data_IF_546500510903
#
_entry.id   IF_546500510903
#
_cell.length_a   1.000
_cell.length_b   1.000
_cell.length_c   1.000
_cell.angle_alpha   90.00
_cell.angle_beta   90.00
_cell.angle_gamma   90.00
#
_symmetry.space_group_name_H-M   'P 1'
#
loop_
_entity.id
_entity.type
_entity.pdbx_description
1 polymer ?
#
# COMPACT_ATOMS: atom_id res chain seq x y z
N UNK A 1 -9.29 -2.80 -18.80
CA UNK A 1 -8.29 -1.91 -18.58
C UNK A 1 -8.73 -0.65 -18.33
N UNK A 2 -9.84 -0.31 -17.82
CA UNK A 2 -9.92 1.44 -17.72
C UNK A 2 -9.14 1.88 -16.57
N UNK A 3 -8.23 1.30 -15.68
CA UNK A 3 -8.06 1.43 -14.47
C UNK A 3 -6.59 2.19 -15.12
N UNK A 4 -5.75 1.11 -15.39
CA UNK A 4 -4.17 1.48 -15.84
C UNK A 4 -3.74 2.93 -16.00
N UNK A 5 -4.91 3.26 -17.08
CA UNK A 5 -4.14 5.12 -17.75
C UNK A 5 -4.37 6.02 -16.45
N UNK A 6 -5.51 5.79 -15.65
CA UNK A 6 -5.86 6.39 -14.98
C UNK A 6 -4.24 6.47 -13.43
N UNK A 7 -3.95 5.16 -12.93
CA UNK A 7 -3.18 4.67 -12.06
C UNK A 7 -1.57 5.44 -12.61
N UNK A 8 -1.07 5.17 -13.98
CA UNK A 8 0.05 6.09 -14.77
C UNK A 8 -0.14 7.55 -14.28
N UNK A 9 -1.19 7.60 -13.81
CA UNK A 9 -1.23 9.95 -14.05
C UNK A 9 -0.84 9.95 -13.13
N UNK A 10 -0.57 9.38 -11.53
CA UNK A 10 -0.02 9.60 -10.27
C UNK A 10 1.49 9.69 -10.35
N UNK A 11 2.25 8.74 -10.97
CA UNK A 11 4.11 8.92 -11.51
C UNK A 11 4.63 9.81 -12.27
N UNK A 12 3.22 10.25 -13.36
CA UNK A 12 3.69 11.24 -14.16
C UNK A 12 3.66 12.83 -13.69
N UNK A 13 2.55 12.35 -12.91
CA UNK A 13 2.41 13.94 -12.19
C UNK A 13 3.50 14.45 -10.87
N UNK A 14 3.85 13.03 -10.42
CA UNK A 14 4.83 13.04 -9.08
C UNK A 14 6.33 13.40 -9.67
N UNK A 15 6.69 12.73 -11.21
CA UNK A 15 8.26 12.64 -11.77
C UNK A 15 8.09 14.44 -12.37
N UNK A 16 7.20 15.15 -12.83
CA UNK A 16 7.01 16.70 -12.85
C UNK A 16 6.95 17.93 -12.03
N UNK A 17 6.32 17.19 -10.49
CA UNK A 17 6.13 18.54 -9.36
C UNK A 17 7.79 17.66 -8.85
N UNK A 18 8.70 17.08 -8.91
CA UNK A 18 9.99 16.75 -8.70
C UNK A 18 11.09 17.22 -8.95
N UNK A 19 10.89 17.13 -10.77
CA UNK A 19 11.88 17.82 -11.81
C UNK A 19 11.37 19.26 -11.63
N UNK A 20 10.49 19.36 -11.12
CA UNK A 20 10.06 21.26 -10.47
C UNK A 20 10.90 21.69 -9.45
N UNK A 21 11.54 20.74 -8.49
CA UNK A 21 12.05 21.06 -7.20
C UNK A 21 11.42 21.33 -6.23
N UNK A 22 10.41 20.75 -6.51
CA UNK A 22 9.15 21.18 -5.10
C UNK A 22 9.56 19.87 -4.27
N UNK A 23 9.83 18.70 -4.58
CA UNK A 23 10.13 17.41 -3.24
C UNK A 23 11.92 17.68 -2.78
N UNK A 24 11.76 16.55 -1.36
CA UNK A 24 13.17 16.45 -1.23
C UNK A 24 13.78 15.70 -2.04
N UNK A 25 13.67 14.84 -3.10
CA UNK A 25 14.29 13.95 -4.32
C UNK A 25 15.53 14.52 -4.96
N UNK A 26 16.71 13.47 -4.85
CA UNK A 26 17.94 13.93 -4.83
C UNK A 26 17.91 13.10 -6.05
N UNK A 27 18.84 13.30 -6.90
CA UNK A 27 19.10 12.45 -8.41
C UNK A 27 19.78 11.34 -7.97
N UNK A 28 21.21 11.58 -7.46
CA UNK A 28 22.53 10.75 -6.67
C UNK A 28 22.99 10.84 -5.01
N UNK A 29 23.09 9.42 -4.86
CA UNK A 29 23.31 8.85 -3.49
C UNK A 29 24.38 9.67 -2.90
N UNK A 30 25.82 9.84 -3.17
CA UNK A 30 26.88 10.92 -2.91
C UNK A 30 26.17 12.03 -1.89
N UNK A 31 25.02 12.68 -2.53
CA UNK A 31 24.63 14.06 -1.89
C UNK A 31 24.53 14.65 -0.41
N UNK A 32 24.31 12.98 0.05
CA UNK A 32 23.82 12.99 1.27
C UNK A 32 24.96 11.83 1.88
N UNK A 33 25.10 10.66 1.08
CA UNK A 33 26.40 9.67 1.62
C UNK A 33 25.50 8.66 1.75
N UNK A 34 26.06 7.64 1.80
CA UNK A 34 25.34 6.47 2.14
C UNK A 34 24.90 6.09 3.47
N UNK A 35 25.39 6.25 4.76
CA UNK A 35 24.43 6.66 5.99
C UNK A 35 23.39 7.25 6.06
N UNK A 36 23.39 8.07 5.35
CA UNK A 36 22.09 8.97 5.21
C UNK A 36 21.40 8.38 4.75
N UNK A 37 21.88 7.94 3.64
CA UNK A 37 21.18 7.55 2.41
C UNK A 37 19.60 6.08 2.87
N UNK A 38 20.43 5.33 3.82
CA UNK A 38 19.91 4.10 4.43
C UNK A 38 18.61 4.87 5.46
N UNK A 39 19.68 5.70 6.12
CA UNK A 39 18.37 6.34 7.26
C UNK A 39 17.49 6.98 6.70
N UNK A 40 17.47 7.60 5.75
CA UNK A 40 16.01 8.30 4.56
C UNK A 40 15.27 6.78 3.90
N UNK A 41 16.07 6.12 3.48
CA UNK A 41 14.84 4.93 3.28
C UNK A 41 14.03 4.44 4.05
N UNK A 42 14.84 3.69 5.41
CA UNK A 42 14.45 3.59 6.95
C UNK A 42 13.00 4.40 7.07
N UNK A 43 13.50 5.59 7.06
CA UNK A 43 12.27 6.77 7.63
C UNK A 43 11.22 6.84 6.55
N UNK A 44 11.96 6.54 5.58
CA UNK A 44 10.75 6.81 4.01
C UNK A 44 9.45 5.72 4.35
N UNK A 45 9.68 4.49 4.56
CA UNK A 45 9.64 2.97 4.65
C UNK A 45 8.38 3.29 5.60
N UNK A 46 9.09 4.06 7.14
CA UNK A 46 7.85 4.23 8.18
C UNK A 46 6.80 4.70 8.00
N UNK A 47 7.35 5.81 7.25
CA UNK A 47 6.20 7.05 6.56
C UNK A 47 5.45 6.13 5.81
N UNK A 48 6.01 5.62 5.28
CA UNK A 48 4.89 4.80 4.06
C UNK A 48 3.90 3.99 4.93
N UNK A 49 4.18 3.14 5.63
CA UNK A 49 3.73 1.95 6.78
C UNK A 49 2.56 2.92 7.31
N UNK A 50 2.92 4.28 7.93
CA UNK A 50 2.07 4.94 8.66
C UNK A 50 0.51 5.44 7.93
N UNK A 51 1.34 5.79 6.67
CA UNK A 51 0.74 6.83 5.69
C UNK A 51 -0.42 5.69 4.83
N UNK A 52 -0.29 4.76 4.79
CA UNK A 52 -0.92 3.37 3.83
C UNK A 52 -2.13 2.91 5.02
N UNK A 53 -1.38 2.88 6.23
CA UNK A 53 -2.61 2.28 7.23
C UNK A 53 -3.52 3.06 6.95
N UNK A 54 -3.66 4.65 7.60
CA UNK A 54 -4.23 5.10 7.87
C UNK A 54 -5.25 5.84 6.28
N UNK A 55 -4.67 5.76 5.43
CA UNK A 55 -5.36 5.66 4.12
C UNK A 55 -6.27 4.58 4.00
N UNK A 56 -5.34 3.33 4.33
CA UNK A 56 -6.32 2.05 3.75
C UNK A 56 -7.99 2.29 5.36
N UNK A 57 -7.57 2.55 6.20
CA UNK A 57 -8.42 2.55 7.44
C UNK A 57 -9.97 4.01 7.28
N UNK A 58 -8.79 4.91 6.57
CA UNK A 58 -10.27 6.28 6.08
C UNK A 58 -10.90 5.62 5.00
N UNK A 59 -10.47 5.12 3.88
CA UNK A 59 -11.41 3.97 2.92
C UNK A 59 -12.74 3.32 3.44
N UNK A 60 -12.36 2.75 4.58
CA UNK A 60 -13.07 1.83 4.89
C UNK A 60 -14.59 2.44 6.25
N UNK A 61 -13.69 3.51 6.72
CA UNK A 61 -14.54 4.40 8.00
C UNK A 61 -15.31 5.17 7.30
N UNK A 62 -15.10 6.07 6.27
CA UNK A 62 -15.67 7.13 5.12
C UNK A 62 -16.62 6.52 4.22
N UNK A 63 -17.90 6.09 5.08
CA UNK A 63 -18.99 5.44 3.65
C UNK A 63 -18.80 5.94 2.65
N UNK A 64 -18.48 7.29 1.90
CA UNK A 64 -18.45 7.45 0.41
C UNK A 64 -17.52 6.97 0.01
N UNK A 65 -16.26 7.02 0.93
CA UNK A 65 -15.00 6.40 0.07
C UNK A 65 -15.43 4.81 -0.38
N UNK A 66 -15.95 4.04 1.00
CA UNK A 66 -15.86 2.95 0.77
C UNK A 66 -16.90 2.57 -0.13
N UNK A 67 -18.59 3.01 -0.11
CA UNK A 67 -19.08 2.72 -1.03
C UNK A 67 -18.56 2.51 -2.73
N UNK A 68 -18.39 3.62 -3.15
CA UNK A 68 -17.52 3.93 -4.09
C UNK A 68 -16.30 3.76 -4.76
N UNK A 69 -15.60 4.06 -3.88
CA UNK A 69 -14.01 3.59 -4.51
C UNK A 69 -13.82 2.14 -3.58
N UNK A 70 -13.45 1.83 -2.98
CA UNK A 70 -13.30 0.58 -2.29
C UNK A 70 -14.25 -0.70 -1.82
N UNK A 71 -15.52 -0.32 -2.07
CA UNK A 71 -16.06 -1.74 -2.27
C UNK A 71 -16.08 -2.70 -2.72
N UNK A 72 -15.99 -1.69 -4.62
CA UNK A 72 -15.22 -2.89 -5.80
C UNK A 72 -14.26 -3.47 -5.31
N UNK A 73 -13.41 -2.98 -4.73
CA UNK A 73 -11.84 -3.97 -4.17
C UNK A 73 -11.72 -5.56 -3.28
N UNK A 74 -13.42 -5.06 -2.41
CA UNK A 74 -13.52 -6.16 -1.74
C UNK A 74 -14.49 -7.14 -2.33
N UNK A 75 -15.52 -6.60 -3.35
CA UNK A 75 -16.52 -7.66 -3.70
C UNK A 75 -15.56 -9.09 -4.69
N UNK A 76 -14.24 -8.66 -5.14
CA UNK A 76 -13.57 -10.05 -6.06
C UNK A 76 -13.09 -10.97 -4.80
N UNK A 77 -13.98 -10.58 -3.48
CA UNK A 77 -13.97 -12.27 -2.82
C UNK A 77 -15.03 -12.90 -2.97
N UNK A 78 -14.53 -14.22 -3.62
CA UNK A 78 -15.57 -14.82 -4.15
C UNK A 78 -16.09 -15.71 -2.83
N UNK A 79 -16.84 -16.40 -2.76
CA UNK A 79 -18.46 -17.09 -1.87
C UNK A 79 -17.56 -18.25 -0.82
N UNK A 80 -15.76 -18.65 -1.38
CA UNK A 80 -14.69 -19.22 -0.56
C UNK A 80 -13.36 -18.54 -0.39
N UNK A 81 -13.56 -17.37 -0.18
CA UNK A 81 -12.44 -16.53 0.10
C UNK A 81 -11.32 -16.47 -0.55
N UNK A 82 -11.43 -16.81 -1.59
CA UNK A 82 -10.36 -16.36 -2.83
C UNK A 82 -10.54 -15.68 -3.46
N UNK A 83 -9.06 -14.51 -2.89
CA UNK A 83 -8.68 -13.15 -3.12
C UNK A 83 -8.07 -13.36 -4.66
N UNK A 84 -8.33 -12.84 -5.91
CA UNK A 84 -7.55 -12.02 -6.99
C UNK A 84 -6.55 -11.38 -6.71
N UNK A 85 -5.64 -12.29 -7.67
CA UNK A 85 -4.19 -11.17 -7.39
C UNK A 85 -4.64 -10.06 -8.77
N UNK A 86 -5.61 -10.28 -9.54
CA UNK A 86 -6.33 -9.37 -10.14
C UNK A 86 -6.98 -8.05 -9.98
N UNK A 87 -6.99 -8.24 -8.07
CA UNK A 87 -8.18 -7.07 -7.59
C UNK A 87 -6.78 -6.48 -6.28
N UNK A 88 -5.76 -6.35 -6.74
CA UNK A 88 -4.80 -5.81 -6.35
C UNK A 88 -4.68 -4.32 -7.40
N UNK A 89 -3.64 -3.49 -6.92
CA UNK A 89 -3.30 -2.06 -7.66
C UNK A 89 -3.34 -2.17 -9.28
N UNK A 90 -2.40 -3.38 -9.46
CA UNK A 90 -2.41 -3.82 -11.01
C UNK A 90 -3.18 -4.12 -11.80
N UNK A 91 -4.39 -5.07 -10.70
CA UNK A 91 -6.15 -5.44 -11.22
C UNK A 91 -6.40 -4.36 -12.11
N UNK A 92 -7.03 -5.53 -12.54
CA UNK A 92 -8.00 -4.81 -13.61
C UNK A 92 -9.30 -4.10 -13.02
N UNK A 93 -9.69 -4.99 -11.91
CA UNK A 93 -10.85 -5.05 -10.72
C UNK A 93 -10.92 -4.06 -9.32
N UNK A 94 -9.64 -2.96 -9.56
CA UNK A 94 -9.41 -2.11 -8.57
C UNK A 94 -9.84 -0.49 -9.13
N UNK A 95 -11.29 0.02 -8.41
CA UNK A 95 -11.53 1.38 -8.84
C UNK A 95 -9.83 2.12 -8.84
N UNK A 96 -10.18 2.83 -9.95
CA UNK A 96 -8.51 3.56 -10.07
C UNK A 96 -8.18 4.58 -8.85
N UNK A 97 -9.28 5.30 -8.89
CA UNK A 97 -9.36 6.36 -7.66
C UNK A 97 -8.43 5.55 -6.13
N UNK A 98 -9.42 4.39 -5.96
CA UNK A 98 -9.10 3.74 -4.63
C UNK A 98 -7.77 3.61 -4.78
N UNK A 99 -6.87 2.66 -5.89
CA UNK A 99 -5.57 2.91 -6.32
C UNK A 99 -4.46 4.22 -6.04
N UNK A 100 -5.12 4.86 -6.71
CA UNK A 100 -4.40 6.30 -6.51
C UNK A 100 -4.79 7.01 -4.61
N UNK A 101 -5.46 6.60 -4.24
CA UNK A 101 -5.62 7.05 -2.75
C UNK A 101 -4.66 6.24 -2.09
N UNK A 102 -4.23 5.00 -2.52
CA UNK A 102 -3.69 4.11 -1.62
C UNK A 102 -1.99 4.80 -1.77
N UNK A 103 -2.10 4.84 -3.04
CA UNK A 103 -0.45 5.07 -3.66
C UNK A 103 -0.05 6.58 -2.95
N UNK A 104 -1.20 7.74 -2.86
CA UNK A 104 -0.65 9.12 -2.41
C UNK A 104 0.13 8.97 -1.11
N UNK A 105 0.36 8.31 -0.10
CA UNK A 105 1.33 8.07 0.89
C UNK A 105 2.68 8.32 0.08
N UNK A 106 3.62 7.62 -1.00
CA UNK A 106 4.48 7.43 -1.83
C UNK A 106 4.54 9.08 -2.35
N UNK A 107 3.86 9.45 -2.94
CA UNK A 107 4.08 11.01 -3.29
C UNK A 107 4.11 12.11 -1.97
N UNK A 108 3.22 11.88 -1.28
CA UNK A 108 3.31 12.83 0.24
C UNK A 108 4.73 12.51 1.10
N UNK A 109 5.28 11.74 1.19
CA UNK A 109 6.16 11.22 1.73
C UNK A 109 7.67 11.72 0.76
N UNK A 110 7.71 12.52 -0.26
CA UNK A 110 9.05 12.68 -0.88
C UNK A 110 8.90 14.33 -0.78
N UNK A 111 8.38 14.82 0.29
CA UNK A 111 7.94 16.51 0.52
C UNK A 111 8.58 16.10 2.07
N UNK A 112 8.25 15.07 3.10
CA UNK A 112 8.79 15.29 3.97
C UNK A 112 10.44 14.64 4.16
N UNK A 113 10.53 13.62 3.65
CA UNK A 113 12.35 12.63 3.84
C UNK A 113 12.43 12.96 2.38
N UNK A 114 13.99 12.88 2.63
CA UNK A 114 14.75 13.32 1.55
C UNK A 114 14.97 11.80 1.08
N UNK A 115 14.43 11.73 -0.38
CA UNK A 115 14.67 10.37 -1.18
C UNK A 115 15.30 10.73 -2.59
N UNK A 116 16.02 9.15 -2.66
CA UNK A 116 16.62 8.82 -4.48
C UNK A 116 15.34 8.85 -5.19
N UNK A 117 14.96 9.44 -6.10
CA UNK A 117 14.58 9.20 -7.14
C UNK A 117 13.95 7.67 -7.40
N UNK A 118 15.28 6.97 -8.56
CA UNK A 118 14.91 6.32 -8.74
C UNK A 118 15.05 4.99 -7.38
N UNK A 119 15.51 5.13 -6.43
CA UNK A 119 14.90 4.14 -5.06
C UNK A 119 13.38 4.26 -5.36
N UNK A 120 12.88 5.43 -4.80
CA UNK A 120 11.40 5.53 -4.97
C UNK A 120 11.05 5.02 -5.72
N UNK A 121 11.09 4.94 -6.94
CA UNK A 121 10.60 4.31 -8.20
C UNK A 121 10.59 3.07 -8.09
N UNK A 122 11.67 2.50 -7.98
CA UNK A 122 11.58 0.86 -7.52
C UNK A 122 10.64 0.29 -6.55
N UNK A 123 10.45 1.44 -5.14
CA UNK A 123 9.61 0.68 -4.30
C UNK A 123 8.39 0.81 -4.54
N UNK A 124 8.22 1.72 -5.36
CA UNK A 124 6.71 1.58 -5.98
C UNK A 124 6.19 0.84 -6.92
N UNK A 125 7.44 -0.06 -7.83
CA UNK A 125 7.28 -0.36 -8.37
C UNK A 125 7.08 -2.11 -8.05
N UNK A 126 8.00 -2.07 -6.34
CA UNK A 126 7.65 -3.55 -5.57
C UNK A 126 6.79 -3.24 -5.15
N UNK A 127 6.09 -2.70 -4.86
CA UNK A 127 4.50 -2.31 -4.07
C UNK A 127 3.82 -2.73 -5.04
N UNK A 128 3.78 -2.72 -6.34
CA UNK A 128 2.40 -3.38 -7.31
C UNK A 128 2.71 -4.76 -7.13
N UNK A 129 3.94 -5.16 -6.79
CA UNK A 129 4.15 -6.86 -7.25
C UNK A 129 3.62 -7.04 -5.66
N UNK A 130 4.00 -6.57 -4.58
CA UNK A 130 3.59 -6.72 -3.33
C UNK A 130 1.81 -6.52 -3.17
N UNK A 131 1.59 -5.93 -3.41
CA UNK A 131 0.06 -5.69 -3.48
C UNK A 131 -0.91 -6.83 -4.51
N UNK A 132 -0.35 -7.01 -5.23
CA UNK A 132 -0.08 -8.79 -6.02
C UNK A 132 -0.15 -9.91 -5.12
N UNK A 133 1.31 -9.99 -4.57
CA UNK A 133 1.20 -11.48 -3.57
C UNK A 133 0.50 -11.54 -2.46
N UNK A 134 -0.27 -10.19 -1.83
CA UNK A 134 -0.37 -10.27 -0.78
C UNK A 134 -2.46 -11.20 -0.95
N UNK A 135 -2.48 -11.19 -2.46
CA UNK A 135 -3.85 -11.48 -2.77
C UNK A 135 -3.80 -12.64 -3.42
N UNK A 136 -2.69 -13.63 -3.52
CA UNK A 136 -2.15 -15.02 -3.66
C UNK A 136 -3.30 -16.30 -3.52
N UNK A 137 -3.61 -15.60 -1.98
CA UNK A 137 -4.07 -16.63 -1.25
C UNK A 137 -3.32 -17.57 -0.31
N UNK A 138 -1.57 -17.40 -0.45
CA UNK A 138 -0.55 -18.01 0.05
C UNK A 138 -0.39 -17.47 1.27
N UNK A 139 -0.44 -17.98 2.31
CA UNK A 139 -0.04 -17.50 3.67
C UNK A 139 1.70 -18.51 3.92
N UNK A 140 2.51 -17.33 4.17
CA UNK A 140 3.81 -17.75 3.79
C UNK A 140 3.92 -17.64 5.49
N UNK A 141 3.31 -17.64 6.70
CA UNK A 141 3.60 -17.51 7.94
C UNK A 141 4.82 -16.57 8.96
N UNK A 142 4.76 -15.87 7.93
CA UNK A 142 6.53 -14.82 8.13
C UNK A 142 5.91 -13.80 9.05
N UNK A 143 5.80 -14.02 10.35
CA UNK A 143 5.74 -13.01 11.51
C UNK A 143 7.58 -11.78 11.32
N UNK A 144 7.52 -10.95 11.16
CA UNK A 144 6.04 -9.78 11.79
C UNK A 144 5.13 -9.25 10.36
N UNK A 145 5.09 -9.87 9.28
CA UNK A 145 5.05 -9.98 7.29
C UNK A 145 3.48 -9.52 7.53
N UNK A 146 2.68 -8.39 6.81
CA UNK A 146 1.41 -8.44 6.74
C UNK A 146 0.70 -9.12 5.52
N UNK A 147 1.50 -10.24 5.11
CA UNK A 147 1.26 -11.76 4.02
C UNK A 147 -0.52 -11.41 3.71
N UNK A 148 -0.31 -12.53 2.82
CA UNK A 148 -1.75 -12.85 2.26
C UNK A 148 -2.71 -13.43 3.38
N UNK A 149 -2.10 -14.04 3.98
CA UNK A 149 -3.27 -14.84 5.26
C UNK A 149 -3.85 -13.45 6.15
N UNK A 150 -3.42 -12.03 6.69
CA UNK A 150 -3.57 -11.58 7.15
C UNK A 150 -4.76 -10.38 6.49
N UNK A 151 -4.08 -10.30 4.93
CA UNK A 151 -5.04 -9.44 3.91
C UNK A 151 -6.10 -10.30 3.74
N UNK A 152 -6.35 -11.79 4.07
CA UNK A 152 -7.88 -12.54 3.56
C UNK A 152 -8.19 -12.45 4.76
N UNK A 153 -8.00 -12.34 6.40
CA UNK A 153 -8.71 -11.87 7.20
C UNK A 153 -9.55 -10.37 6.77
N UNK A 154 -8.87 -9.29 6.44
CA UNK A 154 -9.15 -8.20 6.03
C UNK A 154 -10.23 -8.32 5.31
N UNK A 155 -10.10 -8.89 4.33
CA UNK A 155 -11.23 -9.16 3.13
C UNK A 155 -12.25 -9.34 3.61
N UNK A 156 -12.49 -10.53 4.63
CA UNK A 156 -13.54 -11.49 5.20
C UNK A 156 -14.10 -10.47 6.63
N UNK A 157 -13.92 -9.87 7.65
CA UNK A 157 -14.13 -8.73 8.73
C UNK A 157 -14.17 -7.59 8.05
N UNK A 158 -13.45 -6.65 6.95
CA UNK A 158 -13.57 -5.28 6.50
C UNK A 158 -13.39 -4.81 7.72
N UNK A 159 -12.51 -4.81 8.77
CA UNK A 159 -12.15 -4.03 10.12
C UNK A 159 -11.34 -4.28 10.20
N UNK A 160 -10.23 -5.18 9.98
CA UNK A 160 -9.28 -5.41 11.11
C UNK A 160 -7.68 -5.63 9.94
N UNK A 161 -6.84 -5.45 10.17
CA UNK A 161 -5.72 -5.67 9.12
C UNK A 161 -5.34 -4.58 8.13
N UNK A 162 -4.88 -3.21 8.77
CA UNK A 162 -5.11 -2.01 7.48
C UNK A 162 -3.74 -2.13 6.99
N UNK A 163 -2.72 -2.68 7.68
CA UNK A 163 -1.18 -2.31 7.47
C UNK A 163 -0.80 -2.79 6.21
N UNK A 164 0.26 -2.31 5.84
CA UNK A 164 0.94 -2.57 4.59
C UNK A 164 1.76 -3.18 4.44
N UNK A 165 3.44 -3.71 5.23
CA UNK A 165 4.23 -4.14 5.12
C UNK A 165 4.14 -5.28 6.41
N UNK A 166 4.29 -4.31 7.44
CA UNK A 166 4.10 -4.96 8.50
C UNK A 166 2.78 -5.29 9.79
N UNK A 167 2.44 -5.79 10.45
CA UNK A 167 1.58 -6.07 11.10
C UNK A 167 1.67 -5.11 12.42
N UNK A 168 2.65 -3.97 12.69
CA UNK A 168 3.05 -3.18 13.56
C UNK A 168 1.93 -2.29 13.59
N UNK A 169 1.55 -1.83 12.58
CA UNK A 169 0.43 -0.28 12.75
C UNK A 169 -0.98 -0.68 13.22
N UNK A 170 -1.13 -2.23 12.73
CA UNK A 170 -2.56 -2.55 13.66
C UNK A 170 -1.98 -3.24 15.16
N UNK A 171 -1.05 -3.84 15.17
CA UNK A 171 -0.80 -3.69 16.55
C UNK A 171 -1.01 -2.64 17.58
N UNK A 172 -0.41 -1.53 17.10
CA UNK A 172 -0.08 -0.33 17.71
C UNK A 172 -1.33 0.32 18.19
N UNK A 173 -2.50 -0.06 17.31
CA UNK A 173 -4.08 0.52 16.99
C UNK A 173 -5.17 -0.58 17.49
N UNK A 174 -4.47 -1.46 17.82
CA UNK A 174 -5.59 -2.66 18.06
C UNK A 174 -6.61 -2.87 16.73
N UNK A 175 -5.84 -2.84 15.35
CA UNK A 175 -6.83 -3.39 14.66
C UNK A 175 -6.42 -4.73 14.35
N UNK A 176 -5.18 -5.46 15.10
CA UNK A 176 -4.62 -6.80 14.42
C UNK A 176 -5.28 -7.83 14.68
N UNK A 177 -5.96 -8.73 13.65
CA UNK A 177 -6.14 -9.99 13.96
C UNK A 177 -5.74 -10.96 13.25
N UNK A 178 -4.90 -12.08 14.15
CA UNK A 178 -3.95 -13.29 13.65
C UNK A 178 -5.08 -14.31 12.31
N UNK A 179 -4.24 -15.06 11.32
CA UNK A 179 -4.82 -15.53 10.26
C UNK A 179 -5.53 -16.77 11.44
N UNK A 180 -4.95 -17.24 12.05
CA UNK A 180 -5.00 -18.68 12.61
C UNK A 180 -6.49 -18.42 13.69
N UNK A 181 -6.36 -17.18 14.50
CA UNK A 181 -7.72 -17.36 14.74
C UNK A 181 -8.85 -17.05 14.47
N UNK A 182 -8.86 -17.03 12.82
CA UNK A 182 -10.12 -17.34 12.11
C UNK A 182 -10.71 -18.37 11.90
N UNK A 183 -9.66 -19.02 11.82
CA UNK A 183 -9.84 -20.93 11.70
C UNK A 183 -10.51 -21.42 12.54
N UNK A 184 -12.26 -20.93 12.64
CA UNK A 184 -13.52 -21.89 13.43
C UNK A 184 -14.37 -20.59 12.35
N UNK A 185 -15.37 -21.17 11.91
CA UNK A 185 -16.56 -21.39 11.70
C UNK A 185 -16.98 -21.71 10.27
#
# INVERSE_FOLDING_TARGET
MKALPWYTLLPTIEEYITEGGWTRCFPRVHYVGWLHYVVYVALYLILLEFGIYWMHKLLHDIKPLYKHLHAPHHIYNNKHNILSPFAGKVGAALHPLDGILQALPYSIALFIVPMHFSTHLVILFMEGIWTASIHDCINAKIWPIMGSGYHTVHHVTYRHNYGHLTIWMDWMFGTLVEPDDHKED
#
